data_IF_663567422004
#
_entry.id   IF_663567422004
#
_cell.length_a   1.000
_cell.length_b   1.000
_cell.length_c   1.000
_cell.angle_alpha   90.00
_cell.angle_beta   90.00
_cell.angle_gamma   90.00
#
_symmetry.space_group_name_H-M   'P 1'
#
loop_
_entity.id
_entity.type
_entity.pdbx_description
1 polymer ?
#
# COMPACT_ATOMS: atom_id res chain seq x y z
N UNK A 1 58.93 19.84 -9.13
CA UNK A 1 59.27 21.08 -8.95
C UNK A 1 57.98 22.14 -9.19
N UNK A 2 57.92 22.98 -8.34
CA UNK A 2 56.77 23.86 -8.54
C UNK A 2 55.54 23.70 -7.91
N UNK A 3 54.78 23.50 -6.29
CA UNK A 3 53.96 23.77 -5.83
C UNK A 3 54.35 25.48 -6.12
N UNK A 4 53.59 26.42 -5.95
CA UNK A 4 52.14 26.35 -5.01
C UNK A 4 51.17 27.29 -5.37
N UNK A 5 50.13 27.67 -4.85
CA UNK A 5 49.28 28.59 -4.19
C UNK A 5 47.88 28.52 -3.53
N UNK A 6 47.69 28.62 -1.92
CA UNK A 6 47.33 28.80 -1.35
C UNK A 6 45.94 30.33 -1.25
N UNK A 7 45.07 30.95 -1.06
CA UNK A 7 44.84 31.73 -0.57
C UNK A 7 43.65 32.02 0.28
N UNK A 8 44.43 32.49 1.49
CA UNK A 8 43.59 33.22 2.47
C UNK A 8 42.28 32.96 2.52
N UNK A 9 41.91 32.85 4.17
CA UNK A 9 40.99 33.03 5.19
C UNK A 9 40.49 34.53 4.74
N UNK A 10 39.50 34.54 5.05
CA UNK A 10 38.18 35.95 5.33
C UNK A 10 37.39 35.51 5.95
N UNK A 11 37.45 35.75 7.95
CA UNK A 11 36.97 35.67 8.79
C UNK A 11 36.04 37.43 8.79
N UNK A 12 34.79 37.48 8.26
CA UNK A 12 34.24 38.33 8.81
C UNK A 12 33.16 37.58 10.05
N UNK A 13 33.72 38.55 10.73
CA UNK A 13 32.95 38.76 12.33
C UNK A 13 31.35 39.24 12.06
N UNK A 14 30.36 38.73 12.41
CA UNK A 14 29.25 38.92 12.63
C UNK A 14 28.49 39.03 14.37
N UNK A 15 29.49 40.51 14.79
CA UNK A 15 28.85 40.79 16.60
C UNK A 15 27.20 40.56 16.38
N UNK A 16 26.94 39.25 17.85
CA UNK A 16 25.67 39.42 18.42
C UNK A 16 25.73 40.53 19.61
N UNK A 17 25.21 41.60 18.78
CA UNK A 17 24.64 42.84 20.18
C UNK A 17 23.78 41.80 20.95
N UNK A 18 24.00 41.90 22.53
CA UNK A 18 23.39 41.11 23.16
C UNK A 18 22.59 42.60 24.07
N UNK A 19 21.26 42.37 23.58
CA UNK A 19 19.98 43.64 24.04
C UNK A 19 19.69 42.99 25.77
N UNK A 20 20.07 43.74 26.53
CA UNK A 20 19.79 43.52 28.41
C UNK A 20 18.84 44.04 28.76
N UNK A 21 18.02 43.81 29.64
CA UNK A 21 16.49 43.60 30.02
C UNK A 21 16.52 45.01 30.53
N UNK A 22 15.03 45.64 30.74
CA UNK A 22 15.14 46.97 30.72
C UNK A 22 14.75 46.97 32.54
N UNK A 23 14.96 48.65 32.89
CA UNK A 23 15.08 48.37 33.92
C UNK A 23 13.54 48.80 35.09
N UNK A 24 13.53 48.10 36.32
CA UNK A 24 12.48 48.42 37.25
C UNK A 24 12.14 49.28 37.24
N UNK A 25 10.80 49.54 37.45
CA UNK A 25 9.98 51.09 38.04
C UNK A 25 10.07 50.71 39.41
N UNK A 26 10.51 51.70 40.50
CA UNK A 26 9.96 51.56 41.67
C UNK A 26 8.98 52.71 41.71
N UNK A 27 7.82 52.06 42.49
CA UNK A 27 6.65 53.13 42.77
C UNK A 27 6.46 53.41 44.01
N UNK A 28 6.93 54.39 44.62
CA UNK A 28 6.55 55.37 45.58
C UNK A 28 5.23 54.96 46.47
N UNK A 29 5.90 54.99 48.02
CA UNK A 29 5.03 54.34 49.02
C UNK A 29 4.07 55.72 48.93
N UNK A 30 2.70 56.02 49.34
CA UNK A 30 1.89 56.97 49.55
C UNK A 30 1.12 56.83 50.76
N UNK A 31 0.98 57.03 52.22
CA UNK A 31 0.62 57.13 52.48
C UNK A 31 -0.94 57.45 53.05
N UNK A 32 -1.35 56.34 52.77
CA UNK A 32 -3.42 56.43 52.70
C UNK A 32 -4.08 56.79 54.55
N UNK A 33 -3.80 58.28 54.68
CA UNK A 33 -4.29 58.15 56.93
C UNK A 33 -6.06 58.26 56.38
N UNK A 34 -6.48 57.03 56.08
CA UNK A 34 -8.22 56.93 56.30
C UNK A 34 -8.62 56.01 56.91
N UNK A 35 -7.82 55.33 57.71
CA UNK A 35 -8.39 54.26 58.47
C UNK A 35 -9.45 54.22 59.63
N UNK A 36 -9.47 54.78 60.33
CA UNK A 36 -10.09 55.33 61.51
C UNK A 36 -11.08 55.68 61.68
N UNK A 37 -12.03 55.87 60.31
CA UNK A 37 -13.52 56.22 60.47
C UNK A 37 -14.32 55.38 59.90
N UNK A 38 -13.72 54.32 59.14
CA UNK A 38 -14.36 53.43 58.58
C UNK A 38 -14.92 52.35 59.74
N UNK A 39 -14.22 51.73 60.79
CA UNK A 39 -14.19 51.32 61.53
C UNK A 39 -15.46 51.29 62.75
N UNK A 40 -15.78 53.02 62.85
CA UNK A 40 -16.83 52.91 63.60
C UNK A 40 -18.24 52.78 63.14
N UNK A 41 -18.26 53.24 61.68
CA UNK A 41 -19.54 52.30 60.82
C UNK A 41 -20.06 50.95 60.85
N UNK A 42 -18.76 50.15 61.50
CA UNK A 42 -18.92 48.70 60.67
C UNK A 42 -19.68 48.35 62.50
N UNK A 43 -19.13 49.14 64.12
CA UNK A 43 -19.49 48.61 64.82
C UNK A 43 -21.29 49.21 65.43
N UNK A 44 -21.44 49.96 65.02
CA UNK A 44 -23.25 50.82 65.11
C UNK A 44 -24.23 50.15 63.90
N UNK A 45 -23.76 49.35 63.09
CA UNK A 45 -24.49 48.35 62.04
C UNK A 45 -24.38 47.19 62.77
N UNK A 46 -23.64 46.43 63.28
CA UNK A 46 -23.07 45.18 63.74
C UNK A 46 -24.20 45.30 64.91
N UNK A 47 -24.57 46.21 65.87
CA UNK A 47 -25.16 46.09 66.98
C UNK A 47 -26.57 46.18 67.11
N UNK A 48 -26.90 47.15 65.77
CA UNK A 48 -28.62 46.85 64.88
C UNK A 48 -29.40 45.73 64.13
N UNK A 49 -28.34 45.03 63.94
CA UNK A 49 -28.39 43.35 63.58
C UNK A 49 -28.84 42.73 64.12
N UNK A 50 -27.50 42.40 65.16
CA UNK A 50 -27.46 41.58 66.14
C UNK A 50 -29.03 41.33 66.88
N UNK A 51 -29.77 42.79 67.22
CA UNK A 51 -30.79 42.83 67.97
C UNK A 51 -31.87 42.17 67.63
N UNK A 52 -32.28 42.55 65.93
CA UNK A 52 -32.71 41.87 65.27
C UNK A 52 -32.92 40.33 65.34
N UNK A 53 -31.86 40.33 65.22
CA UNK A 53 -31.67 38.41 64.97
C UNK A 53 -32.09 37.71 66.40
N UNK A 54 -32.12 38.87 67.86
CA UNK A 54 -32.35 37.85 68.87
C UNK A 54 -33.90 38.26 69.20
N UNK A 55 -34.69 38.74 68.55
CA UNK A 55 -36.27 39.16 69.21
C UNK A 55 -37.10 37.93 67.77
N UNK A 56 -36.42 37.06 66.92
CA UNK A 56 -36.90 36.44 65.87
C UNK A 56 -37.27 34.97 66.52
N UNK A 57 -36.48 34.76 67.41
CA UNK A 57 -36.60 33.33 68.67
C UNK A 57 -37.64 32.69 69.37
N UNK A 58 -38.83 33.69 69.65
CA UNK A 58 -39.86 33.56 70.62
C UNK A 58 -41.06 32.89 70.05
N UNK A 59 -41.22 31.97 69.75
CA UNK A 59 -42.58 30.98 68.98
C UNK A 59 -42.78 30.90 67.63
N UNK A 60 -42.76 29.21 67.74
CA UNK A 60 -42.67 28.66 66.72
C UNK A 60 -43.69 26.94 67.45
N UNK A 61 -44.75 26.89 66.97
CA UNK A 61 -45.47 25.65 67.72
C UNK A 61 -45.04 24.50 66.41
N UNK A 62 -44.77 22.93 67.39
CA UNK A 62 -44.66 21.93 66.73
C UNK A 62 -44.97 21.49 65.34
N UNK A 63 -44.07 21.50 64.17
CA UNK A 63 -44.43 21.14 63.05
C UNK A 63 -43.14 19.84 63.68
N UNK A 64 -43.84 18.36 63.10
CA UNK A 64 -43.24 16.60 63.06
C UNK A 64 -42.06 16.93 61.95
N UNK A 65 -40.79 16.38 62.80
CA UNK A 65 -39.95 16.61 61.88
C UNK A 65 -40.69 14.98 61.27
N UNK A 66 -40.75 15.31 59.84
CA UNK A 66 -41.17 13.92 58.96
C UNK A 66 -39.56 13.12 58.83
N UNK A 67 -39.41 12.15 59.44
CA UNK A 67 -38.30 11.47 58.82
C UNK A 67 -37.93 11.36 57.36
N UNK A 68 -36.71 11.18 57.11
CA UNK A 68 -36.59 11.22 55.58
C UNK A 68 -36.82 9.92 54.98
N UNK A 69 -37.97 10.75 54.16
CA UNK A 69 -38.25 9.54 53.49
C UNK A 69 -37.19 9.19 52.29
N UNK A 70 -36.71 8.01 52.08
CA UNK A 70 -35.84 7.80 51.34
C UNK A 70 -36.18 7.66 49.67
N UNK A 71 -36.59 8.82 48.98
CA UNK A 71 -36.91 8.85 47.82
C UNK A 71 -36.19 8.03 47.20
N UNK A 72 -36.08 7.03 46.40
CA UNK A 72 -35.50 6.43 45.01
C UNK A 72 -35.49 7.56 44.09
N UNK A 73 -33.89 7.91 43.67
CA UNK A 73 -33.09 8.29 43.32
C UNK A 73 -33.54 7.99 41.49
N UNK A 74 -34.02 9.09 40.59
CA UNK A 74 -34.54 8.50 39.75
C UNK A 74 -32.57 8.85 38.48
N UNK A 75 -32.68 7.17 37.99
CA UNK A 75 -31.64 6.72 37.07
C UNK A 75 -31.88 6.46 36.05
N UNK A 76 -30.71 6.60 34.71
CA UNK A 76 -31.27 5.56 33.30
C UNK A 76 -30.18 4.30 33.62
N UNK A 77 -30.95 3.11 33.25
CA UNK A 77 -30.29 2.12 33.11
C UNK A 77 -30.01 1.63 31.92
N UNK A 78 -29.12 0.63 31.35
CA UNK A 78 -28.44 0.09 30.34
C UNK A 78 -28.41 -1.35 30.57
N UNK A 79 -29.07 -1.79 29.58
CA UNK A 79 -28.18 -3.40 29.52
C UNK A 79 -27.14 -3.67 28.85
N UNK A 80 -26.16 -4.35 29.88
CA UNK A 80 -25.15 -4.51 28.96
C UNK A 80 -25.27 -6.10 27.96
N UNK A 81 -24.67 -5.54 26.61
CA UNK A 81 -24.85 -6.44 25.47
C UNK A 81 -23.52 -6.73 25.47
N UNK A 82 -23.19 -8.31 25.10
CA UNK A 82 -21.99 -8.66 24.78
C UNK A 82 -21.86 -7.71 23.25
N UNK A 83 -20.42 -7.58 22.65
CA UNK A 83 -20.44 -6.91 21.50
C UNK A 83 -19.05 -6.95 21.01
N UNK A 84 -18.71 -6.64 19.88
CA UNK A 84 -17.38 -7.20 19.77
C UNK A 84 -16.55 -6.09 19.91
N UNK A 85 -15.58 -6.64 20.38
CA UNK A 85 -14.11 -5.82 21.16
C UNK A 85 -12.82 -6.17 20.43
N UNK A 86 -12.80 -4.71 19.70
CA UNK A 86 -11.26 -4.35 18.55
C UNK A 86 -10.26 -4.24 19.36
N UNK A 87 -9.29 -5.20 19.33
CA UNK A 87 -7.54 -4.75 19.82
C UNK A 87 -7.47 -4.13 18.66
N UNK A 88 -7.24 -2.86 18.37
CA UNK A 88 -5.91 -2.51 17.33
C UNK A 88 -5.03 -1.69 17.85
N UNK A 89 -4.06 -0.86 16.89
CA UNK A 89 -3.37 0.17 16.89
C UNK A 89 -3.30 0.58 15.65
N UNK A 90 -3.03 2.24 15.55
CA UNK A 90 -2.69 3.43 14.99
C UNK A 90 -1.23 3.51 14.28
N UNK A 91 -1.40 3.38 13.49
CA UNK A 91 -0.03 3.57 12.36
C UNK A 91 -0.16 4.64 11.55
N UNK A 92 0.68 5.47 11.22
CA UNK A 92 1.03 6.23 9.61
C UNK A 92 1.69 5.46 8.87
N UNK A 93 1.20 5.43 7.79
CA UNK A 93 2.00 4.67 6.63
C UNK A 93 1.81 5.22 5.29
N UNK A 94 2.56 5.13 4.30
CA UNK A 94 2.66 5.26 2.94
C UNK A 94 1.95 4.60 2.20
N UNK A 95 1.38 4.69 1.34
CA UNK A 95 0.64 3.88 0.08
C UNK A 95 1.68 4.27 -0.63
N UNK A 96 2.25 3.12 -1.47
CA UNK A 96 3.08 2.61 -2.35
C UNK A 96 2.11 2.15 -3.72
N UNK A 97 2.71 2.04 -4.71
CA UNK A 97 2.35 1.41 -6.10
C UNK A 97 3.23 0.69 -6.58
N UNK A 98 2.85 -0.95 -6.50
CA UNK A 98 3.86 -2.36 -6.85
C UNK A 98 4.41 -2.03 -7.76
N UNK A 99 3.71 -1.52 -8.51
CA UNK A 99 4.44 -1.09 -10.48
C UNK A 99 3.96 0.34 -10.38
N UNK A 100 5.64 1.07 -10.56
CA UNK A 100 5.95 1.85 -10.65
C UNK A 100 6.97 2.04 -10.89
N UNK A 101 7.63 2.67 -12.84
CA UNK A 101 8.50 2.96 -13.07
C UNK A 101 9.00 4.05 -13.74
N UNK A 102 10.07 4.07 -13.84
CA UNK A 102 10.30 5.57 -14.68
C UNK A 102 10.89 4.82 -16.15
N UNK A 103 10.07 5.53 -17.11
CA UNK A 103 10.24 5.10 -18.52
C UNK A 103 11.77 5.97 -18.64
N UNK A 104 12.74 5.57 -19.36
CA UNK A 104 14.14 6.08 -20.05
C UNK A 104 14.21 5.40 -21.53
N UNK A 105 14.62 6.16 -22.20
CA UNK A 105 15.18 5.56 -23.54
C UNK A 105 16.30 4.58 -23.47
N UNK A 106 16.05 3.72 -24.40
CA UNK A 106 17.25 2.81 -24.44
C UNK A 106 18.13 3.06 -25.28
N UNK A 107 17.88 4.29 -26.27
CA UNK A 107 18.90 4.66 -27.39
C UNK A 107 19.39 6.19 -27.03
N UNK A 108 20.11 6.75 -27.19
CA UNK A 108 20.06 8.42 -27.76
C UNK A 108 19.81 8.79 -29.17
N UNK A 109 18.82 9.44 -28.99
CA UNK A 109 18.02 9.95 -30.25
C UNK A 109 16.88 11.74 -29.95
N UNK A 110 16.82 12.01 -30.79
CA UNK A 110 15.85 13.36 -30.84
C UNK A 110 14.39 12.93 -30.34
N UNK A 111 13.72 13.30 -29.86
CA UNK A 111 12.48 13.66 -29.85
C UNK A 111 11.76 14.11 -30.76
N UNK A 112 11.09 13.49 -31.60
CA UNK A 112 9.89 13.63 -33.01
C UNK A 112 8.97 13.79 -32.54
N UNK A 113 8.29 12.67 -31.74
CA UNK A 113 7.04 12.94 -31.52
C UNK A 113 6.77 12.38 -30.09
N UNK A 114 5.56 13.17 -28.92
CA UNK A 114 5.04 12.81 -27.67
C UNK A 114 3.48 11.97 -27.70
N UNK A 115 2.83 10.97 -27.84
CA UNK A 115 1.76 10.42 -28.72
C UNK A 115 0.68 10.23 -27.17
N UNK A 116 1.38 10.62 -25.58
CA UNK A 116 0.84 10.68 -24.72
C UNK A 116 0.29 12.02 -23.78
N UNK A 117 -0.64 12.46 -23.39
CA UNK A 117 -0.14 13.98 -22.30
C UNK A 117 0.16 13.18 -20.58
N UNK A 118 0.39 13.91 -19.82
CA UNK A 118 0.22 13.35 -18.59
C UNK A 118 -1.03 13.30 -17.86
N UNK A 119 -1.27 12.13 -17.43
CA UNK A 119 -2.56 11.48 -16.58
C UNK A 119 -3.19 11.00 -17.43
N UNK A 120 -2.65 10.74 -18.60
CA UNK A 120 -3.40 9.14 -19.60
C UNK A 120 -3.21 8.35 -18.84
N UNK A 121 -4.34 7.32 -19.19
CA UNK A 121 -4.42 6.07 -19.21
C UNK A 121 -4.01 5.73 -20.52
N UNK A 122 -2.83 4.42 -20.08
CA UNK A 122 -2.28 3.49 -21.04
C UNK A 122 -2.69 2.17 -21.34
N UNK A 123 -2.36 1.22 -22.01
CA UNK A 123 -2.11 -0.04 -22.25
C UNK A 123 -1.20 -0.28 -22.32
N UNK A 124 -0.98 -1.58 -21.99
CA UNK A 124 0.82 -2.37 -22.32
C UNK A 124 0.65 -2.37 -24.08
N UNK A 125 2.13 -1.95 -24.67
CA UNK A 125 2.17 -2.06 -26.47
C UNK A 125 1.85 -0.38 -27.01
N UNK A 126 1.21 0.04 -25.91
CA UNK A 126 0.97 1.72 -26.28
C UNK A 126 2.22 2.61 -26.72
N UNK A 127 1.85 3.42 -27.89
CA UNK A 127 3.22 4.60 -28.08
C UNK A 127 3.30 5.41 -27.34
N UNK A 128 4.42 5.54 -26.53
CA UNK A 128 4.35 7.23 -25.51
C UNK A 128 5.49 8.12 -25.98
N UNK A 129 6.43 8.14 -26.40
CA UNK A 129 7.12 9.17 -27.43
C UNK A 129 7.96 8.02 -28.17
N UNK A 130 8.16 8.89 -29.68
CA UNK A 130 9.02 8.22 -30.72
C UNK A 130 10.55 9.23 -30.79
N UNK A 131 11.22 8.71 -30.81
CA UNK A 131 12.87 8.87 -30.72
C UNK A 131 13.20 9.21 -32.57
N UNK A 132 13.79 10.19 -33.24
CA UNK A 132 13.65 9.90 -34.55
C UNK A 132 14.47 9.01 -35.31
N UNK A 133 13.95 7.93 -36.14
CA UNK A 133 14.21 6.72 -36.62
C UNK A 133 14.69 6.90 -37.87
N UNK A 134 14.99 7.94 -38.57
CA UNK A 134 15.69 8.47 -39.81
C UNK A 134 16.90 7.88 -40.17
N UNK A 135 18.00 7.73 -39.05
CA UNK A 135 19.11 7.44 -39.23
C UNK A 135 19.05 5.46 -38.82
N UNK A 136 18.35 5.17 -38.37
CA UNK A 136 18.16 3.62 -37.99
C UNK A 136 17.06 3.04 -38.87
N UNK A 137 16.40 4.01 -39.59
CA UNK A 137 16.10 3.28 -40.85
C UNK A 137 16.95 2.99 -41.96
N UNK A 138 17.86 4.02 -41.96
CA UNK A 138 18.55 4.36 -42.89
C UNK A 138 19.70 3.16 -42.70
N UNK A 139 20.27 2.81 -41.79
CA UNK A 139 20.93 1.68 -41.24
C UNK A 139 20.37 0.35 -41.58
N UNK A 140 19.05 0.02 -41.65
CA UNK A 140 18.22 -1.11 -41.86
C UNK A 140 18.01 -1.06 -43.12
N UNK A 141 18.06 -0.23 -44.02
CA UNK A 141 17.93 -0.30 -45.76
C UNK A 141 19.18 -0.81 -46.09
N UNK A 142 20.45 -0.66 -45.37
CA UNK A 142 22.05 -0.34 -45.67
C UNK A 142 22.03 -2.42 -45.39
N UNK A 143 21.99 -2.86 -44.50
CA UNK A 143 21.43 -4.22 -43.93
C UNK A 143 20.94 -5.00 -44.57
N UNK A 144 19.73 -4.93 -44.96
CA UNK A 144 18.76 -5.52 -45.66
C UNK A 144 19.16 -5.71 -47.30
N UNK A 145 19.97 -4.64 -47.53
CA UNK A 145 20.31 -4.63 -48.97
C UNK A 145 21.41 -5.55 -49.16
N UNK A 146 22.50 -5.31 -47.87
CA UNK A 146 23.73 -6.57 -48.37
C UNK A 146 23.43 -8.02 -47.26
N UNK A 147 21.84 -8.17 -46.93
CA UNK A 147 21.19 -9.61 -47.30
C UNK A 147 21.00 -10.13 -48.51
N UNK A 148 20.26 -8.98 -49.30
CA UNK A 148 20.13 -9.28 -50.78
C UNK A 148 21.13 -9.70 -51.56
N UNK A 149 22.40 -8.97 -51.23
CA UNK A 149 23.72 -9.24 -51.97
C UNK A 149 24.08 -11.02 -51.71
N UNK A 150 24.00 -11.25 -50.20
CA UNK A 150 24.55 -12.48 -49.75
C UNK A 150 23.63 -13.50 -50.57
N UNK A 151 21.68 -13.20 -50.46
CA UNK A 151 21.32 -13.89 -50.91
C UNK A 151 21.36 -14.14 -52.82
N UNK A 152 21.79 -13.44 -53.07
CA UNK A 152 22.51 -13.47 -54.58
C UNK A 152 23.62 -14.55 -55.26
N UNK A 153 24.71 -14.04 -53.91
CA UNK A 153 25.64 -15.16 -53.50
C UNK A 153 25.34 -16.47 -53.74
N UNK A 154 24.44 -16.50 -52.68
CA UNK A 154 23.89 -18.02 -52.67
C UNK A 154 22.99 -18.63 -53.59
N UNK A 155 22.26 -18.07 -54.28
CA UNK A 155 21.94 -18.32 -55.70
C UNK A 155 23.08 -18.60 -56.81
N UNK A 156 23.92 -17.71 -56.57
CA UNK A 156 25.20 -18.46 -57.80
C UNK A 156 26.20 -19.54 -56.93
N UNK A 157 26.40 -20.11 -56.26
CA UNK A 157 26.71 -21.12 -55.57
C UNK A 157 26.15 -22.20 -55.86
N UNK A 158 24.98 -22.21 -55.77
CA UNK A 158 23.71 -23.36 -55.89
C UNK A 158 23.89 -23.57 -57.55
N UNK A 159 23.66 -22.46 -58.45
CA UNK A 159 24.28 -22.71 -59.50
C UNK A 159 25.42 -23.44 -60.29
N UNK A 160 26.13 -23.07 -59.28
CA UNK A 160 27.97 -23.90 -60.00
C UNK A 160 27.51 -25.63 -59.09
N UNK A 161 26.90 -25.88 -58.21
CA UNK A 161 26.58 -26.97 -57.72
C UNK A 161 25.63 -27.85 -59.09
N UNK A 162 24.34 -27.17 -58.98
CA UNK A 162 23.79 -27.60 -60.05
C UNK A 162 24.59 -27.92 -61.64
N UNK A 163 25.39 -26.89 -61.98
CA UNK A 163 26.18 -27.34 -63.18
C UNK A 163 27.18 -28.71 -63.23
N UNK A 164 27.75 -28.41 -61.71
CA UNK A 164 28.68 -29.65 -61.35
C UNK A 164 28.01 -30.85 -61.74
N UNK A 165 26.81 -30.89 -61.22
CA UNK A 165 26.15 -32.03 -61.11
C UNK A 165 25.43 -32.71 -62.88
N UNK A 166 25.28 -31.46 -63.48
CA UNK A 166 24.93 -32.18 -65.16
C UNK A 166 25.97 -32.91 -65.55
N UNK A 167 27.39 -31.96 -65.13
CA UNK A 167 28.11 -32.40 -66.08
C UNK A 167 28.79 -34.17 -65.09
N UNK A 168 28.13 -34.35 -64.26
CA UNK A 168 28.31 -35.80 -63.89
C UNK A 168 27.44 -36.43 -64.35
N UNK A 169 26.47 -36.41 -64.73
CA UNK A 169 25.08 -37.15 -65.33
C UNK A 169 25.90 -37.46 -67.08
N UNK A 170 26.18 -36.18 -67.08
CA UNK A 170 26.97 -36.85 -69.02
C UNK A 170 28.49 -37.83 -68.76
N UNK A 171 29.24 -37.29 -68.12
CA UNK A 171 30.51 -38.70 -67.84
C UNK A 171 29.82 -39.68 -67.02
N UNK A 172 29.02 -40.22 -66.27
CA UNK A 172 28.15 -41.23 -65.95
C UNK A 172 27.83 -41.91 -67.20
N UNK A 173 27.20 -41.58 -68.21
CA UNK A 173 27.31 -42.12 -69.10
C UNK A 173 28.40 -42.20 -70.71
N UNK A 174 29.12 -41.39 -70.16
CA UNK A 174 30.71 -41.90 -71.02
C UNK A 174 31.14 -43.23 -70.33
N UNK A 175 31.29 -43.33 -68.74
CA UNK A 175 31.70 -44.34 -68.37
C UNK A 175 30.52 -45.46 -68.39
N UNK A 176 29.58 -45.71 -68.46
CA UNK A 176 28.21 -46.41 -69.12
C UNK A 176 28.86 -47.40 -70.47
N UNK A 177 29.34 -46.14 -71.31
CA UNK A 177 29.62 -45.96 -72.59
C UNK A 177 30.83 -47.54 -72.73
N UNK A 178 32.05 -46.75 -72.28
CA UNK A 178 33.19 -47.50 -71.92
C UNK A 178 33.40 -48.78 -70.98
N UNK A 179 32.34 -48.82 -69.92
CA UNK A 179 32.09 -50.17 -69.43
C UNK A 179 31.45 -51.31 -70.33
N UNK A 180 30.59 -51.14 -71.39
CA UNK A 180 29.79 -51.70 -72.35
C UNK A 180 30.96 -52.07 -73.34
N UNK A 181 31.73 -51.10 -74.02
CA UNK A 181 32.98 -50.93 -74.95
C UNK A 181 33.70 -52.56 -74.27
N UNK A 182 34.15 -52.30 -73.12
CA UNK A 182 35.27 -52.96 -72.36
C UNK A 182 34.67 -54.67 -72.75
N UNK A 183 33.28 -54.71 -71.97
CA UNK A 183 32.82 -56.33 -71.61
C UNK A 183 32.75 -56.64 -72.85
N UNK A 184 32.38 -55.47 -74.10
CA UNK A 184 32.29 -56.21 -75.81
C UNK A 184 33.93 -57.02 -76.04
N UNK A 185 34.75 -56.18 -75.57
CA UNK A 185 36.22 -56.42 -76.33
C UNK A 185 36.37 -58.05 -75.43
N UNK A 186 36.42 -57.05 -74.08
CA UNK A 186 36.86 -58.71 -73.62
C UNK A 186 36.25 -59.95 -73.81
N UNK A 187 34.61 -60.37 -74.39
CA UNK A 187 34.29 -61.45 -74.80
C UNK A 187 34.77 -61.91 -76.07
N UNK A 188 35.16 -60.88 -77.25
CA UNK A 188 35.68 -61.03 -78.23
C UNK A 188 37.21 -61.81 -78.52
N UNK A 189 38.10 -61.15 -77.22
CA UNK A 189 39.33 -61.69 -77.24
C UNK A 189 39.21 -62.57 -76.43
N UNK A 190 38.58 -63.19 -75.49
CA UNK A 190 38.52 -64.10 -74.70
C UNK A 190 37.82 -65.53 -75.80
N UNK A 191 37.23 -64.90 -76.97
CA UNK A 191 36.77 -66.02 -78.19
C UNK A 191 38.10 -66.31 -79.15
N UNK A 192 39.38 -65.60 -79.22
CA UNK A 192 39.83 -65.66 -79.72
C UNK A 192 40.33 -64.29 -81.01
N UNK A 193 38.95 -63.92 -81.10
CA UNK A 193 38.31 -62.84 -82.28
C UNK A 193 39.02 -61.31 -82.50
N UNK A 194 39.87 -60.75 -80.98
CA UNK A 194 40.55 -59.32 -81.22
C UNK A 194 41.96 -60.19 -80.38
N UNK A 195 42.89 -59.21 -80.44
CA UNK A 195 44.26 -58.82 -79.91
C UNK A 195 44.08 -58.50 -77.80
N UNK A 196 45.07 -59.07 -77.36
CA UNK A 196 44.93 -58.64 -76.21
C UNK A 196 45.46 -57.08 -75.87
N UNK A 197 45.85 -56.50 -76.81
CA UNK A 197 46.53 -54.91 -77.22
C UNK A 197 44.79 -54.29 -77.13
N UNK A 198 44.26 -54.93 -77.81
CA UNK A 198 42.80 -54.46 -78.28
C UNK A 198 42.22 -54.18 -76.89
N UNK A 199 42.35 -54.87 -75.76
CA UNK A 199 41.54 -55.21 -74.64
C UNK A 199 42.52 -53.69 -73.58
N UNK A 200 43.39 -53.97 -73.53
CA UNK A 200 44.17 -53.29 -73.02
C UNK A 200 44.13 -51.56 -73.54
N UNK A 201 43.60 -51.28 -74.46
CA UNK A 201 43.44 -49.89 -74.95
C UNK A 201 42.16 -49.40 -74.37
N UNK A 202 40.80 -50.55 -74.38
CA UNK A 202 39.27 -50.31 -73.60
C UNK A 202 39.38 -50.40 -72.40
N UNK A 203 40.24 -50.99 -71.56
CA UNK A 203 40.44 -50.46 -70.72
C UNK A 203 40.97 -49.49 -70.39
N UNK A 204 42.13 -48.98 -70.36
CA UNK A 204 42.71 -47.50 -70.18
C UNK A 204 41.91 -46.72 -70.43
N UNK A 205 40.69 -46.65 -71.71
CA UNK A 205 39.96 -45.99 -71.78
C UNK A 205 38.66 -45.49 -70.46
N UNK A 206 38.10 -47.01 -70.43
CA UNK A 206 37.48 -47.53 -69.19
C UNK A 206 37.87 -46.51 -67.83
N UNK A 207 39.12 -47.19 -67.35
CA UNK A 207 39.76 -46.69 -66.26
C UNK A 207 40.40 -44.82 -66.33
N UNK A 208 40.37 -44.28 -67.77
CA UNK A 208 40.48 -42.90 -67.98
C UNK A 208 39.06 -42.10 -67.69
N UNK A 209 37.90 -42.60 -67.99
CA UNK A 209 36.50 -42.26 -67.41
C UNK A 209 35.89 -42.41 -66.25
N UNK A 210 36.57 -43.65 -65.48
CA UNK A 210 35.98 -43.52 -64.14
C UNK A 210 36.74 -42.20 -63.58
N UNK A 211 38.31 -42.17 -63.61
CA UNK A 211 39.05 -41.13 -63.22
C UNK A 211 38.50 -40.19 -63.46
N UNK A 212 38.17 -39.63 -64.38
CA UNK A 212 36.85 -38.38 -65.05
C UNK A 212 35.93 -38.23 -64.33
N UNK A 213 35.27 -39.43 -63.95
CA UNK A 213 33.56 -39.35 -63.01
C UNK A 213 34.30 -38.75 -61.27
N UNK A 214 35.51 -39.79 -61.23
CA UNK A 214 35.83 -39.03 -59.38
C UNK A 214 36.28 -37.66 -59.41
N UNK A 215 37.12 -37.29 -60.64
CA UNK A 215 37.40 -35.24 -60.66
C UNK A 215 36.06 -34.81 -60.24
N UNK A 216 35.30 -35.27 -61.39
CA UNK A 216 33.84 -34.60 -61.37
C UNK A 216 33.25 -34.49 -59.77
N UNK A 217 33.04 -36.12 -59.32
CA UNK A 217 32.81 -35.98 -57.93
C UNK A 217 33.01 -35.21 -56.38
N UNK A 218 34.42 -35.27 -56.82
CA UNK A 218 35.00 -34.19 -56.16
C UNK A 218 35.05 -32.71 -56.35
N UNK A 219 34.68 -32.20 -57.72
CA UNK A 219 34.36 -30.58 -58.23
C UNK A 219 33.04 -30.68 -57.16
N UNK A 220 31.81 -31.78 -57.24
CA UNK A 220 30.26 -31.62 -56.79
C UNK A 220 30.75 -30.95 -55.27
N UNK A 221 31.50 -31.88 -54.40
CA UNK A 221 32.02 -31.84 -53.18
C UNK A 221 32.02 -30.45 -52.60
N UNK A 222 33.43 -29.53 -53.67
CA UNK A 222 33.76 -28.37 -53.55
C UNK A 222 32.48 -27.71 -53.81
N UNK A 223 31.85 -27.65 -54.75
CA UNK A 223 30.78 -26.70 -55.13
C UNK A 223 29.78 -26.88 -53.81
N UNK A 224 29.79 -27.88 -53.21
CA UNK A 224 28.90 -27.76 -52.22
C UNK A 224 29.11 -27.57 -50.48
N UNK A 225 30.65 -27.38 -50.55
CA UNK A 225 31.27 -26.72 -49.56
C UNK A 225 30.88 -25.45 -49.94
N UNK A 226 31.11 -24.59 -50.97
CA UNK A 226 30.61 -23.15 -51.68
C UNK A 226 29.29 -22.66 -51.38
N UNK A 227 28.39 -23.78 -51.55
CA UNK A 227 27.09 -23.49 -51.39
C UNK A 227 27.16 -23.40 -49.70
N UNK A 228 27.68 -24.53 -49.16
CA UNK A 228 27.28 -24.19 -47.62
C UNK A 228 27.83 -22.77 -46.55
N UNK A 229 29.10 -22.34 -47.56
CA UNK A 229 29.89 -21.20 -47.08
C UNK A 229 28.96 -19.94 -47.34
N UNK A 230 28.26 -20.11 -48.65
CA UNK A 230 27.59 -18.89 -48.88
C UNK A 230 26.14 -18.74 -48.15
N UNK A 231 25.44 -20.04 -48.08
CA UNK A 231 24.18 -20.15 -46.81
C UNK A 231 24.30 -19.23 -45.34
N UNK A 232 25.80 -19.84 -44.95
CA UNK A 232 26.18 -18.70 -43.74
C UNK A 232 26.52 -17.82 -43.94
N UNK A 233 26.92 -17.15 -45.37
CA UNK A 233 26.88 -15.72 -45.22
C UNK A 233 25.27 -15.37 -45.28
N UNK A 234 24.48 -15.72 -45.86
CA UNK A 234 23.16 -15.49 -46.00
C UNK A 234 22.85 -15.16 -44.04
N UNK A 235 22.84 -16.79 -43.42
CA UNK A 235 22.57 -16.11 -42.26
C UNK A 235 23.24 -15.13 -40.95
N UNK A 236 24.52 -15.03 -41.78
CA UNK A 236 25.04 -13.67 -40.80
C UNK A 236 24.67 -12.33 -41.22
N UNK A 237 24.46 -12.52 -42.67
CA UNK A 237 23.84 -10.91 -43.09
C UNK A 237 22.50 -10.93 -42.26
N UNK A 238 21.12 -11.95 -42.51
CA UNK A 238 19.86 -12.35 -41.80
C UNK A 238 20.20 -11.85 -40.04
N UNK A 239 21.25 -12.03 -39.39
CA UNK A 239 21.32 -11.66 -38.09
C UNK A 239 21.63 -10.32 -37.87
N UNK A 240 22.63 -9.73 -38.56
CA UNK A 240 22.54 -8.10 -38.63
C UNK A 240 21.07 -7.44 -38.75
N UNK A 241 20.57 -7.90 -40.07
CA UNK A 241 19.46 -7.36 -40.52
C UNK A 241 18.18 -7.14 -39.42
N UNK A 242 18.35 -8.02 -38.13
CA UNK A 242 17.58 -8.66 -37.03
C UNK A 242 17.70 -7.68 -35.73
N UNK A 243 19.29 -7.43 -35.82
CA UNK A 243 19.72 -6.52 -34.60
C UNK A 243 19.53 -4.77 -35.10
N UNK A 244 19.80 -4.58 -36.63
CA UNK A 244 19.33 -3.50 -36.88
C UNK A 244 17.75 -3.08 -36.68
N UNK A 245 16.70 -4.13 -37.12
CA UNK A 245 15.84 -3.91 -36.74
C UNK A 245 14.90 -3.92 -34.97
N UNK A 246 15.95 -4.46 -34.44
CA UNK A 246 15.63 -4.29 -33.10
C UNK A 246 15.90 -2.54 -32.84
N UNK A 247 17.19 -2.26 -33.12
CA UNK A 247 17.72 -0.84 -32.88
C UNK A 247 16.80 0.18 -33.32
N UNK A 248 15.98 -0.61 -34.61
CA UNK A 248 14.89 0.99 -35.17
C UNK A 248 13.68 0.46 -34.30
N UNK A 249 13.36 -0.64 -33.62
CA UNK A 249 12.10 -0.35 -32.96
C UNK A 249 12.47 -0.01 -31.27
N UNK A 250 13.48 -0.09 -30.67
CA UNK A 250 14.26 0.78 -29.64
C UNK A 250 13.44 2.49 -29.87
N UNK A 251 13.46 2.76 -31.21
CA UNK A 251 13.17 4.36 -31.40
C UNK A 251 11.75 4.45 -30.80
N UNK A 252 11.23 3.53 -30.65
CA UNK A 252 9.42 3.48 -30.22
C UNK A 252 9.35 3.16 -28.67
N UNK A 253 9.15 4.07 -27.98
CA UNK A 253 9.52 3.92 -26.38
C UNK A 253 7.70 3.79 -26.31
N UNK A 254 7.58 2.36 -25.39
CA UNK A 254 5.81 2.21 -25.46
C UNK A 254 5.74 1.79 -24.05
N UNK A 255 4.65 1.76 -23.62
CA UNK A 255 4.11 1.29 -22.08
C UNK A 255 4.40 -0.21 -22.24
N UNK A 256 5.08 -0.33 -20.46
CA UNK A 256 5.29 -2.08 -20.81
C UNK A 256 3.96 -2.96 -20.10
N UNK A 257 3.22 -1.81 -18.94
CA UNK A 257 1.83 -2.35 -18.89
C UNK A 257 1.00 -0.99 -18.90
N UNK A 258 -0.34 -1.92 -18.00
CA UNK A 258 -1.11 -0.66 -18.50
C UNK A 258 -1.21 0.17 -17.00
N UNK A 259 -1.21 0.99 -17.14
CA UNK A 259 -0.91 2.18 -16.30
C UNK A 259 -1.22 3.57 -16.48
N UNK A 260 -0.79 4.41 -15.51
CA UNK A 260 -1.28 6.14 -15.92
C UNK A 260 0.19 7.01 -16.07
N UNK A 261 0.30 7.55 -17.16
CA UNK A 261 1.48 8.84 -17.42
C UNK A 261 1.34 9.34 -16.01
N UNK A 262 3.05 9.83 -15.94
CA UNK A 262 3.02 10.73 -15.18
C UNK A 262 3.30 11.96 -15.89
N UNK A 263 4.35 12.59 -15.15
CA UNK A 263 5.08 14.05 -15.89
C UNK A 263 5.85 13.78 -17.28
N UNK A 264 6.05 14.53 -17.91
CA UNK A 264 6.49 14.11 -19.03
C UNK A 264 7.65 15.67 -19.36
N UNK A 265 8.32 15.32 -19.00
CA UNK A 265 9.61 16.71 -18.99
C UNK A 265 10.35 17.05 -20.36
N UNK A 266 10.33 15.56 -21.23
CA UNK A 266 10.94 15.63 -22.30
C UNK A 266 10.10 16.54 -23.11
N UNK A 267 10.35 17.49 -24.48
CA UNK A 267 10.14 17.90 -25.49
C UNK A 267 10.34 17.57 -27.09
N UNK A 268 9.26 17.47 -27.60
CA UNK A 268 9.55 17.39 -29.27
C UNK A 268 10.38 18.59 -29.71
N UNK A 269 11.73 17.71 -30.17
CA UNK A 269 12.95 18.33 -30.31
C UNK A 269 14.25 18.40 -29.64
N UNK A 270 13.88 18.01 -28.25
CA UNK A 270 15.07 17.84 -27.30
C UNK A 270 15.88 16.41 -27.72
N UNK A 271 16.94 16.30 -27.50
CA UNK A 271 17.61 15.19 -27.29
C UNK A 271 17.91 14.52 -26.20
N UNK A 272 17.39 13.25 -26.21
CA UNK A 272 17.49 12.32 -24.82
C UNK A 272 18.28 11.62 -25.06
N UNK A 273 19.14 10.88 -23.94
CA UNK A 273 20.35 9.91 -23.30
C UNK A 273 19.36 8.68 -22.68
N UNK A 274 20.11 7.29 -22.65
CA UNK A 274 19.07 6.73 -21.05
C UNK A 274 19.57 6.50 -20.10
N UNK A 275 20.20 8.21 -19.44
CA UNK A 275 20.34 8.49 -18.39
C UNK A 275 18.73 9.59 -18.12
N UNK A 276 18.07 9.86 -19.20
CA UNK A 276 16.85 10.68 -18.95
C UNK A 276 15.89 10.38 -18.70
N UNK A 277 15.05 10.31 -17.87
CA UNK A 277 13.44 10.52 -17.57
C UNK A 277 12.42 10.68 -18.37
N UNK A 278 11.71 10.18 -19.15
CA UNK A 278 11.06 10.72 -20.25
C UNK A 278 9.35 10.65 -19.30
N UNK A 279 9.19 9.90 -18.74
CA UNK A 279 8.14 9.87 -17.67
C UNK A 279 7.73 8.79 -17.31
N UNK A 280 7.12 9.03 -15.70
CA UNK A 280 6.96 7.52 -14.81
C UNK A 280 5.40 6.46 -15.54
N UNK A 281 5.45 5.39 -15.17
CA UNK A 281 4.30 4.72 -15.45
C UNK A 281 3.75 4.49 -14.32
N UNK A 282 2.62 4.34 -14.19
CA UNK A 282 1.93 3.67 -12.78
C UNK A 282 0.89 2.75 -12.51
N UNK A 283 0.57 2.00 -12.08
CA UNK A 283 -0.33 1.14 -11.94
C UNK A 283 -0.92 1.36 -10.90
N UNK A 284 -1.94 1.94 -10.54
CA UNK A 284 -2.87 2.53 -9.69
C UNK A 284 -4.14 1.77 -9.30
N UNK A 285 -4.27 0.82 -9.23
CA UNK A 285 -5.41 -0.47 -9.55
C UNK A 285 -5.26 -0.53 -8.18
N UNK A 286 -4.27 -1.55 -7.28
CA UNK A 286 -3.87 -1.76 -5.68
C UNK A 286 -2.39 -0.91 -5.59
N UNK A 287 -2.51 -0.93 -4.12
CA UNK A 287 -1.68 0.09 -3.23
C UNK A 287 -1.72 -0.87 -2.50
N UNK A 288 0.34 -0.92 -1.85
CA UNK A 288 0.53 -1.67 -0.61
C UNK A 288 0.59 -0.37 0.39
N UNK A 289 0.25 -0.35 1.66
CA UNK A 289 0.54 0.45 2.21
C UNK A 289 1.48 -0.03 3.10
N UNK A 290 2.67 0.75 3.28
CA UNK A 290 3.51 0.64 4.53
C UNK A 290 3.56 1.08 5.38
N UNK A 291 3.80 0.09 7.10
CA UNK A 291 3.59 0.35 8.08
C UNK A 291 4.72 -0.06 8.89
N UNK A 292 5.30 0.68 9.70
CA UNK A 292 6.48 0.18 10.61
C UNK A 292 5.89 -0.13 12.13
N UNK A 293 5.44 -1.75 11.98
CA UNK A 293 4.83 -1.86 13.47
C UNK A 293 6.13 -2.24 14.61
N UNK A 294 6.70 -1.84 15.67
CA UNK A 294 7.30 -2.39 16.69
C UNK A 294 7.16 -2.98 17.22
N UNK A 295 8.50 -3.44 17.55
CA UNK A 295 8.85 -4.75 17.76
C UNK A 295 8.38 -5.19 19.31
N UNK A 296 7.64 -4.62 20.10
CA UNK A 296 6.84 -5.47 21.23
C UNK A 296 5.80 -5.64 20.50
N UNK A 297 5.01 -5.36 19.50
CA UNK A 297 3.79 -6.03 18.89
C UNK A 297 3.72 -7.11 18.12
N UNK A 298 5.35 -7.27 17.26
CA UNK A 298 5.89 -7.78 16.22
C UNK A 298 5.38 -9.25 16.45
N UNK A 299 5.44 -10.12 17.46
CA UNK A 299 5.01 -11.25 18.08
C UNK A 299 3.69 -11.66 17.54
N UNK A 300 2.63 -10.48 17.87
CA UNK A 300 1.56 -10.90 17.40
C UNK A 300 0.95 -10.87 15.61
N UNK A 301 2.05 -10.08 15.37
CA UNK A 301 1.74 -9.68 13.75
C UNK A 301 1.85 -10.96 12.64
N UNK A 302 0.76 -11.15 11.80
CA UNK A 302 0.48 -11.88 10.79
C UNK A 302 0.09 -11.45 9.69
N UNK A 303 0.57 -12.13 8.57
CA UNK A 303 -0.17 -12.17 7.35
C UNK A 303 -1.72 -12.40 7.18
N UNK A 304 -2.43 -11.80 6.59
CA UNK A 304 -4.08 -11.92 6.47
C UNK A 304 -4.78 -11.39 7.63
N UNK A 305 -4.24 -10.17 8.35
CA UNK A 305 -4.37 -9.40 9.64
C UNK A 305 -5.34 -8.86 8.93
N UNK A 306 -6.14 -7.81 9.48
CA UNK A 306 -7.07 -6.85 8.73
C UNK A 306 -6.47 -5.32 9.03
N UNK A 307 -6.39 -4.66 8.24
CA UNK A 307 -6.20 -2.76 8.10
C UNK A 307 -6.62 -2.40 7.86
N UNK A 308 -7.42 -1.36 8.41
CA UNK A 308 -8.33 -0.72 8.09
C UNK A 308 -7.77 0.81 8.10
N UNK A 309 -8.26 1.65 6.84
CA UNK A 309 -7.71 3.29 6.18
C UNK A 309 -8.58 3.96 7.06
N UNK A 310 -8.32 5.00 7.97
CA UNK A 310 -9.04 5.90 8.58
C UNK A 310 -9.23 7.35 8.14
N UNK A 311 -10.22 7.96 7.70
CA UNK A 311 -9.89 9.65 7.46
C UNK A 311 -9.66 10.33 8.91
N UNK A 312 -9.68 11.88 8.68
CA UNK A 312 -9.42 11.99 9.91
C UNK A 312 -9.84 12.35 11.35
N UNK A 313 -11.60 11.94 11.01
CA UNK A 313 -12.80 11.72 12.01
C UNK A 313 -12.39 10.21 12.66
N UNK A 314 -11.71 9.14 12.10
CA UNK A 314 -11.54 8.11 12.36
C UNK A 314 -12.73 7.07 11.53
N UNK A 315 -13.66 7.49 10.83
CA UNK A 315 -14.50 6.59 10.36
C UNK A 315 -13.74 5.81 9.33
N UNK A 316 -13.89 4.56 9.09
CA UNK A 316 -13.45 3.33 8.10
C UNK A 316 -13.67 3.65 6.96
N UNK A 317 -12.61 4.46 5.71
CA UNK A 317 -12.80 4.35 4.37
C UNK A 317 -12.66 3.37 3.53
N UNK A 318 -11.44 2.30 3.90
CA UNK A 318 -11.18 1.27 3.26
C UNK A 318 -10.87 0.09 4.04
N UNK A 319 -10.55 -1.06 3.85
CA UNK A 319 -10.24 -2.10 4.58
C UNK A 319 -9.55 -3.05 3.57
N UNK A 320 -8.29 -3.51 4.08
CA UNK A 320 -7.17 -4.30 3.43
C UNK A 320 -6.37 -5.30 4.31
N UNK A 321 -5.90 -6.21 3.58
CA UNK A 321 -4.95 -7.06 5.26
C UNK A 321 -3.27 -7.22 4.63
N UNK A 322 -2.78 -7.19 5.75
CA UNK A 322 -1.34 -7.67 5.88
C UNK A 322 -1.23 -8.49 4.69
N UNK A 323 -0.08 -8.38 3.64
CA UNK A 323 0.04 -9.17 2.72
C UNK A 323 1.54 -9.58 2.32
N UNK A 324 2.15 -8.68 3.07
CA UNK A 324 3.76 -9.11 3.56
C UNK A 324 4.54 -9.02 4.87
N UNK A 325 5.24 -9.10 5.43
CA UNK A 325 6.20 -8.71 6.61
C UNK A 325 7.91 -9.21 6.20
N UNK A 326 8.66 -7.88 6.74
CA UNK A 326 9.82 -7.96 6.51
C UNK A 326 10.53 -8.82 7.68
N UNK A 327 10.97 -9.94 6.76
CA UNK A 327 11.92 -10.86 8.06
C UNK A 327 12.94 -10.00 8.43
N UNK A 328 13.52 -8.69 8.17
CA UNK A 328 14.38 -7.86 8.56
C UNK A 328 13.76 -6.56 9.68
N UNK A 329 14.33 -6.89 10.76
CA UNK A 329 13.97 -5.42 11.36
C UNK A 329 14.46 -4.56 11.08
N UNK A 330 14.30 -2.93 11.10
CA UNK A 330 14.87 -1.70 10.88
C UNK A 330 15.66 -1.52 11.76
N UNK A 331 16.75 -1.56 11.94
CA UNK A 331 17.78 -1.06 13.27
C UNK A 331 17.60 0.00 14.11
N UNK A 332 17.07 1.26 13.05
CA UNK A 332 17.27 2.05 13.50
C UNK A 332 15.80 2.56 14.24
N UNK A 333 14.66 2.46 13.83
CA UNK A 333 13.70 1.85 14.28
C UNK A 333 13.03 1.51 14.85
N UNK A 334 13.68 0.12 15.34
CA UNK A 334 13.24 -1.18 16.00
C UNK A 334 12.07 -1.77 15.94
N UNK A 335 11.86 -1.19 14.70
CA UNK A 335 10.02 -2.05 14.18
C UNK A 335 10.18 -2.77 12.98
N UNK A 336 9.30 -3.27 12.35
CA UNK A 336 9.39 -4.54 10.96
C UNK A 336 8.62 -3.41 10.38
N UNK A 337 8.80 -3.67 8.84
CA UNK A 337 7.79 -3.34 8.09
C UNK A 337 6.88 -4.38 7.68
N UNK A 338 5.56 -3.68 7.62
CA UNK A 338 4.83 -4.50 7.18
C UNK A 338 3.90 -4.00 6.20
N UNK A 339 3.59 -4.86 5.22
CA UNK A 339 2.67 -4.36 3.85
C UNK A 339 1.18 -4.89 3.96
N UNK A 340 0.09 -4.03 3.44
CA UNK A 340 -0.88 -4.52 3.85
C UNK A 340 -1.42 -3.93 2.10
N UNK A 341 -2.51 -4.78 1.09
CA UNK A 341 -2.71 -4.51 0.70
C UNK A 341 -4.20 -3.86 0.32
N UNK A 342 -4.41 -2.85 -0.64
CA UNK A 342 -5.75 -2.30 -1.06
C UNK A 342 -5.54 -1.97 -2.19
N UNK A 343 -6.98 -2.56 -2.71
CA UNK A 343 -7.54 -2.05 -4.06
C UNK A 343 -7.90 -0.86 -4.17
N UNK A 344 -7.74 -0.22 -5.55
CA UNK A 344 -8.05 1.25 -5.33
C UNK A 344 -9.01 1.09 -7.08
N UNK A 345 -10.22 0.46 -6.83
CA UNK A 345 -10.83 0.83 -8.38
C UNK A 345 -11.37 2.30 -8.47
N UNK A 346 -11.41 3.21 -7.79
CA UNK A 346 -12.07 4.56 -7.34
C UNK A 346 -10.61 5.62 -8.08
N UNK A 347 -9.79 5.08 -7.80
CA UNK A 347 -8.68 5.77 -8.05
C UNK A 347 -8.76 7.08 -7.38
N UNK A 348 -8.83 6.99 -5.82
CA UNK A 348 -8.87 8.13 -5.01
C UNK A 348 -7.87 7.84 -4.23
N UNK A 349 -7.25 6.91 -3.80
CA UNK A 349 -5.98 6.75 -3.41
C UNK A 349 -4.89 6.75 -4.56
N UNK A 350 -3.51 7.31 -4.04
CA UNK A 350 -2.28 7.78 -4.50
C UNK A 350 -1.24 7.29 -4.36
N UNK A 351 -0.03 6.85 -5.03
CA UNK A 351 1.23 6.53 -5.05
C UNK A 351 1.74 7.89 -3.68
N UNK A 352 2.67 7.34 -2.95
CA UNK A 352 3.22 7.88 -2.14
C UNK A 352 2.36 9.09 -1.10
N UNK A 353 1.43 8.52 -1.25
CA UNK A 353 0.05 9.68 -0.35
C UNK A 353 0.17 8.77 1.30
N UNK A 354 0.62 9.52 2.09
CA UNK A 354 0.55 9.30 3.60
C UNK A 354 -1.38 8.90 3.95
N UNK A 355 -1.32 8.12 4.47
CA UNK A 355 -2.38 7.73 5.17
C UNK A 355 -2.36 7.46 7.06
N UNK A 356 -3.78 7.16 7.57
CA UNK A 356 -3.63 6.51 9.04
C UNK A 356 -4.55 5.46 8.65
N UNK A 357 -3.83 4.53 9.22
CA UNK A 357 -4.68 3.20 9.24
C UNK A 357 -4.94 1.98 10.48
N UNK A 358 -5.26 1.84 10.88
CA UNK A 358 -5.60 0.78 12.00
C UNK A 358 -5.69 -0.48 11.59
N UNK A 359 -4.47 -1.42 11.92
CA UNK A 359 -4.22 -2.51 12.28
C UNK A 359 -5.07 -3.61 13.44
N UNK A 360 -5.77 -4.34 13.12
CA UNK A 360 -6.31 -4.70 14.04
C UNK A 360 -5.98 -6.61 14.34
N UNK A 361 -5.90 -6.63 15.20
CA UNK A 361 -4.96 -7.65 16.20
C UNK A 361 -5.72 -8.62 16.54
N UNK A 362 -6.91 -8.54 17.64
CA UNK A 362 -7.83 -9.58 18.12
C UNK A 362 -9.41 -8.94 17.75
N UNK A 363 -10.04 -9.85 17.45
CA UNK A 363 -11.64 -9.61 17.40
C UNK A 363 -11.97 -10.12 18.23
N UNK A 364 -13.01 -10.07 19.64
CA UNK A 364 -13.23 -11.21 20.75
C UNK A 364 -14.43 -10.26 21.17
N UNK A 365 -15.82 -11.19 21.85
CA UNK A 365 -17.10 -11.04 22.30
C UNK A 365 -16.13 -10.38 23.20
N UNK A 366 -17.00 -9.08 23.86
CA UNK A 366 -16.62 -8.44 25.57
C UNK A 366 -17.48 -7.46 25.92
N UNK A 367 -17.47 -6.96 26.92
CA UNK A 367 -18.59 -5.95 27.60
C UNK A 367 -18.18 -4.46 27.27
N UNK A 368 -18.83 -3.65 26.71
CA UNK A 368 -18.27 -2.29 26.77
C UNK A 368 -19.31 -1.64 27.70
N UNK A 369 -18.72 -0.70 28.67
CA UNK A 369 -19.50 0.51 29.15
C UNK A 369 -19.30 1.21 28.80
N UNK A 370 -20.57 2.39 28.71
CA UNK A 370 -20.51 4.07 28.92
C UNK A 370 -19.37 5.03 29.66
N UNK A 371 -18.52 5.54 29.41
CA UNK A 371 -17.33 6.31 29.97
C UNK A 371 -18.42 6.97 31.19
N UNK A 372 -19.88 7.45 30.77
CA UNK A 372 -20.73 8.01 31.60
C UNK A 372 -20.87 7.31 32.82
N UNK A 373 -21.23 6.00 32.59
CA UNK A 373 -21.37 5.03 33.88
C UNK A 373 -20.15 4.85 34.87
N UNK A 374 -19.74 4.49 34.30
CA UNK A 374 -18.06 4.64 35.50
C UNK A 374 -17.56 6.03 35.80
N UNK A 375 -17.55 5.37 37.46
CA UNK A 375 -17.43 6.50 38.75
C UNK A 375 -16.11 6.22 39.13
N UNK A 376 -15.04 6.74 40.09
CA UNK A 376 -13.73 6.65 40.51
C UNK A 376 -14.03 6.86 42.33
N UNK A 377 -13.66 6.09 43.04
CA UNK A 377 -13.47 6.22 44.65
C UNK A 377 -12.01 5.62 44.85
N UNK A 378 -11.33 6.65 45.33
CA UNK A 378 -9.88 7.04 46.06
C UNK A 378 -9.20 5.83 44.94
N UNK A 379 -9.38 6.08 42.99
CA UNK A 379 -8.75 5.69 42.48
C UNK A 379 -9.39 4.43 41.64
N UNK A 380 -9.78 3.96 42.01
CA UNK A 380 -10.81 2.35 41.60
C UNK A 380 -11.66 2.65 40.58
N UNK A 381 -11.53 1.88 39.88
CA UNK A 381 -13.09 2.29 38.87
C UNK A 381 -14.27 1.69 39.43
N UNK A 382 -15.28 1.98 39.57
CA UNK A 382 -16.74 0.97 39.55
C UNK A 382 -17.70 1.52 38.81
N UNK A 383 -18.70 0.54 39.06
CA UNK A 383 -20.11 0.90 38.14
C UNK A 383 -20.94 0.87 39.38
N UNK A 384 -22.14 1.23 39.39
CA UNK A 384 -23.73 0.85 39.52
C UNK A 384 -24.14 -0.27 38.76
N UNK A 385 -24.56 -1.37 39.72
CA UNK A 385 -25.74 -3.06 38.91
C UNK A 385 -27.05 -2.22 39.62
N UNK A 386 -27.89 -2.62 38.99
CA UNK A 386 -29.39 -2.34 39.03
C UNK A 386 -29.79 -3.36 39.55
N UNK A 387 -30.02 -4.02 40.88
CA UNK A 387 -30.73 -4.84 41.43
C UNK A 387 -31.68 -5.02 42.07
N UNK A 388 -32.45 -6.50 42.05
CA UNK A 388 -33.35 -6.49 43.28
C UNK A 388 -33.35 -6.34 44.25
N UNK A 389 -33.98 -5.73 45.92
CA UNK A 389 -34.01 -5.32 47.16
C UNK A 389 -33.67 -6.90 47.56
N UNK A 390 -32.43 -7.01 48.46
CA UNK A 390 -32.57 -8.43 49.16
C UNK A 390 -33.35 -8.58 50.02
N UNK A 391 -34.42 -9.77 49.73
CA UNK A 391 -35.38 -10.27 50.45
C UNK A 391 -34.99 -10.30 51.83
N UNK A 392 -33.49 -10.77 52.00
CA UNK A 392 -32.89 -10.71 53.59
C UNK A 392 -32.76 -9.17 54.69
N UNK A 393 -32.91 -8.81 53.46
CA UNK A 393 -31.97 -7.23 54.68
C UNK A 393 -33.56 -6.49 54.80
N UNK A 394 -33.79 -6.70 56.23
CA UNK A 394 -34.25 -5.94 57.35
C UNK A 394 -35.15 -4.40 56.61
N UNK A 395 -36.32 -4.10 56.64
CA UNK A 395 -36.19 -2.93 56.55
C UNK A 395 -36.43 -2.28 57.42
N UNK A 396 -35.58 -1.08 57.48
CA UNK A 396 -36.17 0.02 58.99
C UNK A 396 -37.23 -0.44 59.69
N UNK A 397 -37.88 -0.39 60.55
CA UNK A 397 -38.64 -0.74 61.22
C UNK A 397 -40.17 0.40 61.09
N UNK A 398 -40.70 0.34 59.98
CA UNK A 398 -41.72 0.83 59.64
C UNK A 398 -42.81 0.86 60.94
N UNK A 399 -43.38 1.83 61.45
CA UNK A 399 -44.86 1.86 62.57
C UNK A 399 -46.07 1.25 61.30
N UNK A 400 -47.17 0.77 61.99
CA UNK A 400 -48.26 0.25 60.89
C UNK A 400 -48.79 1.65 60.52
N UNK A 401 -49.56 1.44 59.15
CA UNK A 401 -50.07 3.01 58.90
C UNK A 401 -51.71 2.67 59.61
N UNK A 402 -52.27 3.77 59.67
CA UNK A 402 -53.47 3.54 59.91
C UNK A 402 -54.79 3.71 58.56
N UNK A 403 -55.35 2.81 59.42
CA UNK A 403 -56.33 2.62 58.41
C UNK A 403 -57.12 3.51 57.24
N UNK A 404 -56.99 2.89 56.34
CA UNK A 404 -57.89 3.92 54.92
C UNK A 404 -57.34 4.17 53.72
N UNK A 405 -56.03 3.80 53.24
CA UNK A 405 -56.15 4.12 52.07
C UNK A 405 -55.37 2.97 51.48
N UNK A 406 -55.96 2.52 50.07
CA UNK A 406 -55.25 1.25 49.41
C UNK A 406 -54.08 1.92 49.15
N UNK A 407 -53.32 0.61 49.02
CA UNK A 407 -51.66 1.10 48.27
C UNK A 407 -51.85 0.87 46.56
N UNK A 408 -51.29 2.34 46.50
CA UNK A 408 -51.01 2.29 44.97
C UNK A 408 -49.54 1.21 44.44
N UNK A 409 -49.75 0.82 44.06
CA UNK A 409 -48.99 -0.54 43.59
C UNK A 409 -47.46 0.33 42.88
N UNK A 410 -46.46 0.63 44.11
CA UNK A 410 -45.39 1.09 43.48
C UNK A 410 -44.41 -0.09 42.79
N UNK A 411 -43.69 -0.03 41.77
CA UNK A 411 -42.93 -0.86 41.39
C UNK A 411 -42.06 -1.17 42.13
N UNK A 412 -41.15 -2.71 41.83
CA UNK A 412 -40.13 -3.00 43.10
C UNK A 412 -38.96 -1.99 42.55
N UNK A 413 -38.65 -1.07 44.11
CA UNK A 413 -37.54 -0.84 44.29
C UNK A 413 -36.03 -1.26 43.91
N UNK A 414 -35.36 -0.94 43.10
CA UNK A 414 -33.86 -1.60 42.49
C UNK A 414 -32.88 -1.02 43.47
N UNK A 415 -32.17 -1.25 43.89
CA UNK A 415 -31.08 -0.87 44.49
C UNK A 415 -30.02 -1.02 43.83
N UNK A 416 -29.37 -0.11 43.87
CA UNK A 416 -27.78 0.30 43.23
C UNK A 416 -26.70 -0.47 44.16
N UNK A 417 -25.86 -1.67 43.46
CA UNK A 417 -24.91 -2.08 43.73
C UNK A 417 -24.03 -1.72 43.61
N UNK A 418 -22.91 -0.97 44.36
CA UNK A 418 -21.47 -0.41 43.64
C UNK A 418 -20.80 -1.71 43.39
N UNK A 419 -19.93 -1.89 42.08
CA UNK A 419 -19.14 -2.93 42.09
C UNK A 419 -17.65 -2.43 41.31
N UNK A 420 -16.44 -2.82 41.75
CA UNK A 420 -15.23 -2.30 41.20
C UNK A 420 -15.48 -3.23 40.28
N UNK A 421 -15.04 -2.74 38.90
CA UNK A 421 -14.73 -2.78 37.71
C UNK A 421 -13.17 -2.96 37.44
N UNK A 422 -12.66 -4.35 36.53
CA UNK A 422 -11.19 -3.83 35.72
C UNK A 422 -11.75 -3.17 34.54
N UNK A 423 -11.05 -2.49 33.70
CA UNK A 423 -11.31 -1.52 32.60
C UNK A 423 -10.00 -2.06 31.67
N UNK A 424 -10.33 -2.30 30.36
CA UNK A 424 -9.51 -2.23 29.33
C UNK A 424 -9.21 -1.07 28.32
N UNK A 425 -9.36 -1.22 27.37
CA UNK A 425 -8.82 -0.47 26.20
C UNK A 425 -10.42 0.41 25.88
N UNK A 426 -10.28 1.70 25.29
CA UNK A 426 -11.28 2.61 25.15
C UNK A 426 -11.71 2.57 23.62
N UNK A 427 -12.81 1.99 23.23
CA UNK A 427 -13.33 1.55 22.16
C UNK A 427 -14.58 3.19 22.07
N UNK A 428 -14.22 3.85 20.92
CA UNK A 428 -14.82 4.82 20.52
C UNK A 428 -15.33 5.64 21.91
N UNK A 429 -16.18 5.95 22.76
CA UNK A 429 -17.00 6.47 24.10
C UNK A 429 -16.97 5.46 25.18
N UNK A 430 -17.02 4.08 24.88
CA UNK A 430 -17.19 3.11 25.66
C UNK A 430 -15.88 2.29 26.37
N UNK A 431 -15.80 2.02 27.09
CA UNK A 431 -14.28 0.91 28.20
C UNK A 431 -14.72 -0.38 27.65
N UNK A 432 -14.04 -1.18 27.58
CA UNK A 432 -14.26 -2.74 27.54
C UNK A 432 -14.53 -2.52 29.22
N UNK A 433 -14.81 -3.89 29.75
CA UNK A 433 -14.74 -4.59 30.91
C UNK A 433 -13.97 -5.97 30.68
N UNK A 434 -12.98 -5.95 32.02
CA UNK A 434 -12.40 -6.86 31.93
C UNK A 434 -12.53 -8.17 32.78
N UNK A 435 -13.40 -7.54 33.83
CA UNK A 435 -14.08 -8.16 34.96
C UNK A 435 -15.00 -7.41 35.84
N UNK A 436 -15.90 -8.16 36.55
CA UNK A 436 -16.38 -7.56 37.48
C UNK A 436 -17.86 -7.42 36.98
N UNK A 437 -18.69 -7.52 35.74
CA UNK A 437 -19.79 -7.60 34.75
C UNK A 437 -20.17 -8.54 34.65
N UNK A 438 -21.18 -9.00 34.07
CA UNK A 438 -21.50 -9.77 33.03
C UNK A 438 -23.02 -9.41 32.08
N UNK A 439 -23.24 -9.95 31.12
CA UNK A 439 -23.75 -10.30 30.21
C UNK A 439 -25.26 -10.28 30.37
N UNK A 440 -26.21 -9.04 30.20
CA UNK A 440 -27.55 -9.09 30.52
C UNK A 440 -27.78 -8.16 31.53
N UNK A 441 -26.47 -8.15 32.40
CA UNK A 441 -26.95 -6.80 34.12
C UNK A 441 -27.34 -6.16 33.55
N UNK A 442 -27.87 -4.79 34.24
CA UNK A 442 -28.47 -3.92 33.79
C UNK A 442 -27.24 -2.66 35.02
N UNK A 443 -26.83 -1.82 34.21
CA UNK A 443 -25.89 -0.77 34.63
C UNK A 443 -26.72 0.58 34.47
N UNK A 444 -26.22 1.76 35.67
CA UNK A 444 -26.96 3.07 35.80
C UNK A 444 -25.90 3.51 34.71
N UNK A 445 -26.67 4.27 33.55
CA UNK A 445 -25.70 5.17 32.84
C UNK A 445 -25.50 6.55 32.77
N UNK A 446 -26.67 6.76 33.64
CA UNK A 446 -27.18 8.14 34.34
C UNK A 446 -27.44 8.48 35.45
N UNK A 447 -27.13 10.03 36.74
CA UNK A 447 -27.27 9.98 37.69
C UNK A 447 -26.26 9.41 38.09
N UNK A 448 -25.57 8.87 38.62
CA UNK A 448 -24.32 8.19 39.28
C UNK A 448 -23.97 8.97 40.05
N UNK A 449 -23.56 10.02 39.87
CA UNK A 449 -22.65 11.17 40.62
C UNK A 449 -23.46 11.19 42.08
N UNK A 450 -25.02 11.03 42.13
CA UNK A 450 -25.76 10.67 43.78
C UNK A 450 -26.00 9.61 44.00
N UNK A 451 -25.40 8.46 43.70
CA UNK A 451 -25.60 7.58 43.89
C UNK A 451 -24.55 7.07 45.56
N UNK A 452 -24.90 6.58 46.08
CA UNK A 452 -24.22 5.63 46.80
C UNK A 452 -24.64 4.12 47.22
N UNK A 453 -23.87 3.39 47.75
CA UNK A 453 -23.76 1.55 47.44
C UNK A 453 -25.55 1.33 48.49
N UNK A 454 -26.49 0.66 47.97
CA UNK A 454 -27.35 0.30 49.23
C UNK A 454 -28.51 1.29 48.43
N UNK A 455 -28.70 2.23 47.84
CA UNK A 455 -29.36 3.40 47.66
C UNK A 455 -30.35 2.90 46.77
N UNK A 456 -32.11 3.10 46.77
CA UNK A 456 -32.89 2.81 46.30
C UNK A 456 -33.08 3.71 44.91
N UNK A 457 -32.93 3.03 43.55
CA UNK A 457 -32.94 3.97 42.50
C UNK A 457 -34.48 3.21 41.79
N UNK A 458 -35.03 4.44 41.35
CA UNK A 458 -36.01 4.86 40.36
C UNK A 458 -35.64 4.48 38.99
N UNK A 459 -35.82 3.34 37.51
CA UNK A 459 -35.89 3.52 36.45
C UNK A 459 -36.68 4.98 35.49
N UNK A 460 -35.72 5.44 35.07
CA UNK A 460 -36.47 6.73 34.05
C UNK A 460 -36.21 6.33 33.04
N UNK A 461 -37.25 6.02 31.82
CA UNK A 461 -36.63 6.04 30.54
C UNK A 461 -35.85 7.02 29.31
N UNK A 462 -34.84 6.45 28.79
CA UNK A 462 -34.42 7.53 28.12
C UNK A 462 -35.36 8.46 27.60
N UNK A 463 -34.93 9.95 27.44
CA UNK A 463 -35.44 10.91 26.97
C UNK A 463 -35.49 10.97 25.31
N UNK A 464 -36.38 10.33 24.97
CA UNK A 464 -36.98 10.20 23.26
C UNK A 464 -36.23 11.46 23.00
N UNK A 465 -35.50 11.62 22.01
CA UNK A 465 -35.06 12.77 21.51
C UNK A 465 -36.89 12.94 20.84
N UNK A 466 -37.34 13.79 21.36
CA UNK A 466 -38.38 14.97 21.03
C UNK A 466 -38.33 15.54 19.62
N UNK A 467 -38.72 14.90 18.93
CA UNK A 467 -38.38 15.43 17.48
C UNK A 467 -39.04 16.85 17.12
N UNK A 468 -37.35 17.30 16.70
CA UNK A 468 -37.65 18.60 15.94
C UNK A 468 -38.32 18.49 14.20
N UNK A 469 -39.49 18.16 14.04
CA UNK A 469 -40.18 18.13 13.03
C UNK A 469 -41.63 18.79 12.93
N UNK A 470 -41.40 19.77 12.90
CA UNK A 470 -42.54 20.86 12.40
C UNK A 470 -42.67 21.61 11.01
N UNK A 471 -43.19 20.95 10.43
CA UNK A 471 -43.41 21.95 8.98
C UNK A 471 -43.96 22.91 9.05
N UNK A 472 -43.56 24.00 8.50
CA UNK A 472 -44.00 25.61 8.09
C UNK A 472 -44.43 25.21 6.68
N UNK A 473 -45.69 25.15 6.65
CA UNK A 473 -46.11 25.56 5.28
C UNK A 473 -46.98 26.55 5.68
N UNK A 474 -47.20 27.45 4.35
CA UNK A 474 -47.10 27.39 2.84
C UNK A 474 -45.82 28.66 2.71
#
# INVERSE_FOLDING_TARGET
MNSPATPQDDSSRYDIETAGPPPGRTSTRQQRRWLPALGLLLLLTGLGLGWRWWQGRAAAPGGQAGAPQSQALPVQLGTLETTTVIDYSEFIGSLDAPDSIEIRPEITGRVSQIYVAKGDRVTAGTPLVQLRPDQREADLASVLASVSVARAGQANALSQVEAARADRIAQEAEVNLQRQNFGRTSTLVERGALSEQALDEVRRDRDTAIAQLAAIDRRIQAAEAGLAEARAGVAQAQANADRANAQLQEATIVAPFDGIVGDIPARVGDVVTNSDILTSLTRNQSLNLRLSVPLERAPELRTGQRVELTDNQGNVVQSGVVSFIAPRVEGNAQSILAEATFDNPSGQLRDGQFVRARLIWEQRPGLLVPATAITRLAGEPFVFVAKPPDPTAQPPQQQPPAAGQPPAGQPPALVAEQRPVQLGNIQGNDYQVLEGLAAGEQIVVSGVLNLADGVPIMPVPPASEAGSGAPMTP
#
